data_IF_735655998469
#
_entry.id   IF_735655998469
#
_cell.length_a   1.000
_cell.length_b   1.000
_cell.length_c   1.000
_cell.angle_alpha   90.00
_cell.angle_beta   90.00
_cell.angle_gamma   90.00
#
_symmetry.space_group_name_H-M   'P 1'
#
loop_
_entity.id
_entity.type
_entity.pdbx_description
1 polymer ?
#
# COMPACT_ATOMS: atom_id res chain seq x y z
N UNK A 1 -11.89 8.79 16.01
CA UNK A 1 -12.53 8.07 15.41
C UNK A 1 -11.72 6.75 16.14
N UNK A 2 -13.05 5.81 15.99
CA UNK A 2 -12.50 4.61 16.96
C UNK A 2 -11.62 4.21 16.42
N UNK A 3 -10.24 3.30 16.86
CA UNK A 3 -9.53 2.80 16.22
C UNK A 3 -10.02 1.95 15.37
N UNK A 4 -10.99 1.27 16.12
CA UNK A 4 -11.37 0.07 15.31
C UNK A 4 -11.22 0.17 14.24
N UNK A 5 -11.50 1.03 13.55
CA UNK A 5 -12.17 1.50 12.12
C UNK A 5 -10.98 1.27 11.11
N UNK A 6 -9.91 1.67 11.75
CA UNK A 6 -8.36 1.73 11.31
C UNK A 6 -7.47 0.02 11.97
N UNK A 7 -8.00 -0.86 12.08
CA UNK A 7 -7.37 -2.03 12.23
C UNK A 7 -6.15 -3.02 11.74
N UNK A 8 -6.35 -2.44 10.41
CA UNK A 8 -5.33 -3.06 9.74
C UNK A 8 -3.74 -2.79 9.33
N UNK A 9 -3.09 -3.82 8.89
CA UNK A 9 -1.85 -3.45 8.60
C UNK A 9 -1.60 -4.13 7.17
N UNK A 10 -0.80 -2.82 6.22
CA UNK A 10 -0.39 -3.54 4.82
C UNK A 10 1.30 -3.24 4.65
N UNK A 11 1.89 -4.11 3.80
CA UNK A 11 3.20 -3.72 3.66
C UNK A 11 2.84 -3.45 1.72
N UNK A 12 3.39 -2.29 2.07
CA UNK A 12 3.86 -1.52 0.51
C UNK A 12 4.83 -1.90 0.01
N UNK A 13 4.84 -2.30 -1.11
CA UNK A 13 6.13 -2.31 -1.99
C UNK A 13 5.99 -1.34 -2.95
N UNK A 14 7.08 -0.23 -2.88
CA UNK A 14 7.48 0.41 -4.22
C UNK A 14 8.96 -0.06 -5.15
N UNK A 15 8.67 -0.07 -5.95
CA UNK A 15 9.81 -0.82 -7.38
C UNK A 15 10.63 0.45 -7.96
N UNK A 16 11.84 0.26 -7.18
CA UNK A 16 12.54 0.90 -7.77
C UNK A 16 13.39 0.68 -9.19
N UNK A 17 12.96 1.57 -10.21
CA UNK A 17 13.52 0.83 -11.71
C UNK A 17 15.00 1.00 -11.77
N UNK A 18 15.83 1.75 -10.98
CA UNK A 18 17.47 1.82 -11.60
C UNK A 18 18.33 0.94 -10.46
N UNK A 19 17.57 0.71 -9.69
CA UNK A 19 18.25 -0.20 -8.65
C UNK A 19 17.70 -2.07 -8.72
N UNK A 20 16.08 -1.88 -9.11
CA UNK A 20 15.71 -3.16 -9.72
C UNK A 20 15.35 -3.71 -8.37
N UNK A 21 15.18 -3.05 -7.50
CA UNK A 21 14.54 -3.92 -6.02
C UNK A 21 13.36 -2.86 -5.87
N UNK A 22 12.51 -3.66 -4.68
CA UNK A 22 11.68 -3.05 -3.96
C UNK A 22 12.02 -2.42 -2.59
N UNK A 23 11.38 -1.17 -2.45
CA UNK A 23 11.32 -1.06 -1.00
C UNK A 23 10.17 -1.06 0.16
N UNK A 24 9.94 -1.40 1.04
CA UNK A 24 8.99 -1.59 2.01
C UNK A 24 8.62 -0.43 2.69
N UNK A 25 7.35 -0.77 2.91
CA UNK A 25 6.92 0.21 3.95
C UNK A 25 5.72 -0.37 4.89
N UNK A 26 6.05 -0.70 5.89
CA UNK A 26 5.33 -1.14 6.82
C UNK A 26 3.72 -0.13 7.80
N UNK A 27 2.77 0.24 6.87
CA UNK A 27 1.69 0.99 7.42
C UNK A 27 0.79 0.30 8.19
N UNK A 28 0.77 0.95 9.12
CA UNK A 28 -0.26 0.46 10.29
C UNK A 28 -1.35 1.16 10.66
N UNK A 29 -3.05 1.06 10.93
CA UNK A 29 -3.79 1.76 11.12
C UNK A 29 -4.67 2.30 9.63
N UNK A 30 -4.46 1.26 8.88
CA UNK A 30 -5.34 1.62 7.57
C UNK A 30 -6.66 0.82 7.28
N UNK A 31 -6.96 0.68 6.59
CA UNK A 31 -8.19 0.20 6.75
C UNK A 31 -8.48 -0.46 4.85
N UNK A 32 -8.40 -1.93 5.08
CA UNK A 32 -7.89 -2.66 3.63
C UNK A 32 -9.12 -3.35 3.22
N UNK A 33 -10.26 -3.43 2.68
CA UNK A 33 -11.42 -3.85 2.60
C UNK A 33 -11.27 -5.09 0.97
N UNK A 34 -11.05 -5.84 1.45
CA UNK A 34 -10.57 -6.98 -0.28
C UNK A 34 -12.26 -7.40 -0.32
N UNK A 35 -12.56 -7.20 -2.15
CA UNK A 35 -13.01 -7.55 -2.39
C UNK A 35 -13.34 -8.91 -3.12
N UNK A 36 -14.34 -9.52 -2.86
CA UNK A 36 -14.07 -11.08 -2.91
C UNK A 36 -15.11 -11.28 -4.49
N UNK A 37 -14.63 -10.93 -4.96
CA UNK A 37 -15.84 -10.88 -5.60
C UNK A 37 -16.46 -12.22 -6.25
N UNK A 38 -15.68 -12.38 -6.73
CA UNK A 38 -15.96 -13.34 -7.38
C UNK A 38 -16.35 -14.39 -6.90
N UNK A 39 -16.63 -14.49 -5.80
CA UNK A 39 -17.50 -15.32 -5.82
C UNK A 39 -17.82 -16.26 -6.61
N UNK A 40 -18.91 -15.86 -7.59
CA UNK A 40 -19.23 -16.37 -8.12
C UNK A 40 -18.96 -16.51 -9.59
N UNK A 41 -17.89 -16.71 -9.67
CA UNK A 41 -17.76 -16.48 -11.21
C UNK A 41 -17.16 -17.94 -10.94
N UNK A 42 -17.72 -18.71 -11.86
CA UNK A 42 -17.56 -19.56 -12.22
C UNK A 42 -16.23 -19.81 -12.52
N UNK A 43 -15.25 -19.71 -13.12
CA UNK A 43 -14.62 -19.87 -12.95
C UNK A 43 -13.45 -19.70 -12.59
N UNK A 44 -14.14 -19.72 -11.99
CA UNK A 44 -13.13 -19.63 -11.21
C UNK A 44 -11.69 -18.96 -11.59
N UNK A 45 -11.40 -18.29 -12.04
CA UNK A 45 -10.52 -18.91 -11.91
C UNK A 45 -9.81 -17.69 -11.33
N UNK A 46 -10.02 -16.84 -11.31
CA UNK A 46 -9.21 -15.77 -10.94
C UNK A 46 -9.11 -15.33 -10.21
N UNK A 47 -9.08 -14.67 -10.15
CA UNK A 47 -8.60 -14.02 -10.24
C UNK A 47 -8.86 -12.76 -10.13
N UNK A 48 -9.83 -13.01 -9.81
CA UNK A 48 -9.75 -11.62 -9.85
C UNK A 48 -10.16 -10.67 -8.09
N UNK A 49 -9.09 -11.48 -7.20
CA UNK A 49 -9.35 -10.71 -5.98
C UNK A 49 -9.05 -9.00 -6.31
N UNK A 50 -9.51 -8.45 -5.44
CA UNK A 50 -9.30 -7.06 -5.41
C UNK A 50 -9.31 -6.30 -4.31
N UNK A 51 -8.79 -4.85 -3.94
CA UNK A 51 -9.09 -4.42 -2.63
C UNK A 51 -8.93 -3.09 -2.86
N UNK A 52 -9.62 -2.52 -1.85
CA UNK A 52 -9.45 -0.88 -1.82
C UNK A 52 -8.73 -0.94 -0.60
N UNK A 53 -8.10 0.09 -0.63
CA UNK A 53 -6.93 0.21 0.46
C UNK A 53 -7.30 2.06 1.27
N UNK A 54 -7.28 2.33 2.49
CA UNK A 54 -7.10 3.53 2.77
C UNK A 54 -6.41 4.01 3.64
N UNK A 55 -5.28 5.10 3.10
CA UNK A 55 -4.12 5.03 4.48
C UNK A 55 -4.61 6.55 4.86
N UNK A 56 -4.75 7.26 5.74
CA UNK A 56 -4.90 8.06 6.51
C UNK A 56 -4.25 9.07 7.29
N UNK A 57 -3.76 9.80 6.73
CA UNK A 57 -2.86 10.74 6.56
C UNK A 57 -2.52 11.34 8.30
N UNK A 58 -2.90 11.42 9.10
CA UNK A 58 -3.43 11.54 10.58
C UNK A 58 -3.06 10.01 10.95
N UNK A 59 -4.02 9.31 11.30
CA UNK A 59 -3.59 8.05 12.04
C UNK A 59 -3.06 6.63 11.30
N UNK A 60 -3.02 6.79 10.19
CA UNK A 60 -1.81 5.69 9.92
C UNK A 60 -0.68 6.41 9.92
N UNK A 61 0.31 5.11 10.27
CA UNK A 61 1.85 5.03 10.26
C UNK A 61 2.52 4.14 9.92
N UNK A 62 3.56 5.07 8.68
CA UNK A 62 4.13 3.83 8.02
C UNK A 62 5.77 3.79 8.99
N UNK A 63 6.44 2.29 9.14
CA UNK A 63 7.55 2.53 9.36
C UNK A 63 8.02 1.06 8.35
N UNK A 64 9.62 1.24 8.37
CA UNK A 64 10.20 0.56 8.10
C UNK A 64 10.48 -1.37 8.86
N UNK A 65 11.35 -2.04 7.73
CA UNK A 65 11.04 -3.09 8.76
C UNK A 65 11.83 -3.49 10.00
N UNK A 66 12.56 -2.32 10.47
CA UNK A 66 13.21 -2.12 11.78
C UNK A 66 12.59 -1.12 12.44
N UNK A 67 11.20 -0.59 12.40
CA UNK A 67 10.30 0.50 13.12
C UNK A 67 10.64 1.82 12.89
N UNK A 68 11.71 1.81 11.79
CA UNK A 68 11.69 3.79 11.93
C UNK A 68 10.69 4.33 11.03
N UNK A 69 10.27 5.25 11.20
CA UNK A 69 9.08 6.32 10.60
C UNK A 69 9.67 6.43 9.13
N UNK A 70 8.33 6.08 8.43
CA UNK A 70 8.90 6.75 7.23
C UNK A 70 7.66 8.15 6.65
N UNK A 71 8.14 8.82 5.65
CA UNK A 71 7.17 9.58 5.32
C UNK A 71 6.60 9.35 3.63
N UNK A 72 5.60 10.15 3.29
CA UNK A 72 4.94 10.21 2.34
C UNK A 72 5.58 10.98 1.16
N UNK A 73 6.15 11.14 -0.09
CA UNK A 73 6.32 11.93 -0.94
C UNK A 73 5.76 11.26 -2.31
N UNK A 74 5.43 12.11 -2.95
CA UNK A 74 5.33 12.18 -3.86
C UNK A 74 5.85 11.26 -5.51
N UNK A 75 6.07 10.31 -6.12
CA UNK A 75 6.73 9.71 -6.73
C UNK A 75 7.36 10.31 -7.59
N UNK A 76 7.16 11.14 -8.17
CA UNK A 76 8.50 12.16 -8.85
C UNK A 76 9.64 11.83 -7.88
N UNK A 77 9.42 13.01 -6.90
CA UNK A 77 10.71 13.56 -5.99
C UNK A 77 10.92 11.84 -5.59
N UNK A 78 9.96 10.73 -5.11
CA UNK A 78 10.91 9.45 -4.35
C UNK A 78 11.58 8.74 -5.59
N UNK A 79 11.56 9.24 -7.02
CA UNK A 79 12.44 8.75 -8.04
C UNK A 79 13.24 8.96 -8.23
N UNK A 80 13.62 10.17 -7.73
CA UNK A 80 15.00 11.20 -7.99
C UNK A 80 15.98 10.60 -6.73
N UNK A 81 15.43 10.21 -5.72
CA UNK A 81 16.34 9.81 -4.61
C UNK A 81 17.28 9.31 -4.62
N UNK A 82 18.44 9.44 -4.08
CA UNK A 82 19.62 8.55 -4.56
C UNK A 82 19.46 7.41 -3.30
N UNK A 83 19.34 8.12 -2.24
CA UNK A 83 18.59 6.98 -1.00
C UNK A 83 17.01 6.87 -0.36
N UNK A 84 16.22 5.95 -0.56
CA UNK A 84 14.83 5.88 -0.77
C UNK A 84 14.89 5.43 0.43
N UNK A 85 15.44 5.16 1.68
CA UNK A 85 15.40 5.29 2.80
C UNK A 85 14.76 5.89 3.77
N UNK A 86 13.46 5.91 4.42
CA UNK A 86 12.55 6.52 5.20
C UNK A 86 11.18 7.08 4.57
N UNK A 87 11.36 6.92 2.80
CA UNK A 87 10.28 7.46 2.30
C UNK A 87 9.81 6.11 1.64
N UNK A 88 8.15 6.64 1.37
CA UNK A 88 7.29 5.59 0.39
C UNK A 88 6.62 6.76 -0.39
N UNK A 89 6.24 5.78 -1.53
CA UNK A 89 5.03 6.65 -2.50
C UNK A 89 4.30 5.67 -2.72
N UNK A 90 3.14 5.95 -3.83
CA UNK A 90 2.17 5.17 -4.34
C UNK A 90 2.51 5.37 -5.41
N UNK A 91 2.63 4.18 -6.53
CA UNK A 91 2.52 4.16 -8.11
C UNK A 91 1.97 2.93 -8.66
N UNK A 92 1.26 3.18 -9.41
CA UNK A 92 0.43 2.27 -10.42
C UNK A 92 1.51 1.13 -10.80
N UNK A 93 0.80 0.41 -10.53
CA UNK A 93 1.80 -1.25 -10.78
C UNK A 93 2.33 -1.82 -9.64
N UNK A 94 2.84 -0.95 -8.24
CA UNK A 94 3.15 -1.11 -7.45
C UNK A 94 1.84 -2.24 -6.53
N UNK A 95 2.40 -2.71 -5.51
CA UNK A 95 1.97 -3.88 -5.37
C UNK A 95 2.19 -3.77 -3.54
N UNK A 96 0.81 -4.09 -2.71
CA UNK A 96 0.55 -4.06 -1.28
C UNK A 96 -0.06 -5.48 -0.76
N UNK A 97 0.26 -6.08 -0.14
CA UNK A 97 -0.25 -7.23 0.63
C UNK A 97 -0.88 -7.02 2.13
N UNK A 98 -1.88 -8.10 2.61
CA UNK A 98 -2.21 -7.28 4.66
C UNK A 98 -1.28 -8.07 4.99
N UNK A 99 -1.37 -7.55 6.10
CA UNK A 99 0.02 -8.13 7.23
C UNK A 99 1.52 -7.39 7.36
N UNK A 100 2.33 -8.07 7.47
CA UNK A 100 3.59 -7.69 7.58
C UNK A 100 4.19 -8.70 7.06
N UNK A 101 4.66 -8.52 5.51
CA UNK A 101 5.45 -9.09 4.45
C UNK A 101 7.34 -9.00 5.09
N UNK A 102 7.62 -10.31 4.93
CA UNK A 102 9.02 -9.63 5.21
C UNK A 102 9.73 -11.10 4.29
N UNK A 103 11.43 -10.12 3.94
CA UNK A 103 11.69 -11.25 2.98
C UNK A 103 11.64 -11.55 1.76
N UNK A 104 10.75 -10.35 1.09
CA UNK A 104 10.29 -10.95 -0.41
C UNK A 104 10.70 -9.97 -1.12
N UNK A 105 11.08 -10.47 -2.27
CA UNK A 105 12.20 -9.88 -3.11
C UNK A 105 11.36 -9.54 -4.24
N UNK A 106 10.48 -10.29 -4.77
CA UNK A 106 9.18 -9.87 -6.05
C UNK A 106 7.64 -10.01 -5.25
N UNK A 107 6.88 -9.39 -5.00
CA UNK A 107 6.09 -9.28 -4.30
C UNK A 107 5.06 -9.97 -5.36
N UNK A 108 5.32 -9.87 -6.85
CA UNK A 108 4.50 -10.34 -7.77
C UNK A 108 4.33 -12.13 -7.29
N UNK A 109 5.31 -12.72 -6.64
CA UNK A 109 5.43 -14.27 -6.48
C UNK A 109 4.09 -14.26 -5.26
N UNK A 110 4.02 -13.26 -4.87
CA UNK A 110 2.87 -13.56 -3.50
C UNK A 110 1.46 -14.00 -3.67
N UNK A 111 0.74 -14.58 -3.57
CA UNK A 111 -0.57 -14.98 -4.18
C UNK A 111 -1.16 -13.62 -3.27
N UNK A 112 -1.04 -13.31 -2.11
CA UNK A 112 -2.27 -12.22 -1.75
C UNK A 112 -1.62 -11.02 -2.15
N UNK A 113 -0.66 -11.10 -2.53
CA UNK A 113 -0.33 -9.20 -2.98
C UNK A 113 -0.97 -8.80 -4.19
N UNK A 114 -1.58 -7.37 -4.53
CA UNK A 114 -2.64 -6.80 -5.11
C UNK A 114 -1.75 -5.52 -5.52
N UNK A 115 -2.33 -5.74 -6.79
CA UNK A 115 -1.50 -4.75 -7.88
C UNK A 115 -2.01 -3.46 -7.97
N UNK A 116 -1.41 -2.50 -7.56
CA UNK A 116 -2.28 -1.03 -8.01
C UNK A 116 -2.51 -0.57 -8.62
N UNK A 117 -3.82 -0.89 -9.47
CA UNK A 117 -4.47 -0.05 -10.43
C UNK A 117 -4.58 1.40 -10.45
N UNK A 118 -4.75 1.93 -9.44
CA UNK A 118 -5.04 3.77 -9.33
C UNK A 118 -5.15 4.51 -8.01
N UNK A 119 -4.76 5.64 -8.11
CA UNK A 119 -4.92 5.85 -6.54
C UNK A 119 -5.74 7.40 -6.33
N UNK A 120 -5.96 8.01 -5.56
CA UNK A 120 -5.78 9.67 -5.41
C UNK A 120 -5.74 9.82 -3.60
N UNK A 121 -5.39 11.09 -3.91
CA UNK A 121 -5.27 11.50 -2.70
C UNK A 121 -6.33 12.55 -2.36
N UNK A 122 -7.15 12.48 -1.39
CA UNK A 122 -7.85 13.36 -1.23
C UNK A 122 -7.02 13.98 0.29
N UNK A 123 -7.03 15.48 -0.31
CA UNK A 123 -6.20 16.47 0.94
C UNK A 123 -7.18 17.27 0.83
N UNK A 124 -9.10 17.35 1.22
CA UNK A 124 -9.55 18.62 1.65
C UNK A 124 -9.81 18.55 3.08
N UNK A 125 -10.93 19.33 3.50
CA UNK A 125 -10.99 19.08 5.00
C UNK A 125 -10.13 19.35 5.75
N UNK A 126 -9.96 18.28 7.12
CA UNK A 126 -9.06 18.32 8.19
C UNK A 126 -8.16 17.26 7.68
N UNK A 127 -7.23 17.48 8.89
CA UNK A 127 -5.98 16.55 8.59
C UNK A 127 -6.85 14.89 9.01
N UNK A 128 -7.64 14.98 9.61
CA UNK A 128 -8.16 13.64 10.09
C UNK A 128 -9.13 13.01 9.11
N UNK A 129 -9.49 14.05 7.90
CA UNK A 129 -9.99 13.48 6.75
C UNK A 129 -8.90 13.61 5.35
N UNK A 130 -7.84 13.43 5.71
CA UNK A 130 -7.11 13.48 4.73
C UNK A 130 -6.20 12.14 4.33
N UNK A 131 -6.87 11.85 3.08
CA UNK A 131 -6.50 10.25 3.07
C UNK A 131 -6.27 9.66 1.84
N UNK A 132 -5.33 8.83 1.27
CA UNK A 132 -5.14 8.24 0.00
C UNK A 132 -6.47 7.07 0.25
N UNK A 133 -6.77 7.03 -1.37
CA UNK A 133 -8.03 5.95 -1.39
C UNK A 133 -6.92 4.94 -2.52
N UNK A 134 -6.80 3.76 -2.54
CA UNK A 134 -5.52 3.31 -3.66
C UNK A 134 -7.02 1.77 -4.00
N UNK A 135 -6.58 1.83 -4.94
CA UNK A 135 -7.48 0.52 -5.85
C UNK A 135 -7.08 -0.25 -6.59
N UNK A 136 -7.04 -1.07 -6.48
CA UNK A 136 -5.80 -2.71 -7.09
C UNK A 136 -6.62 -4.20 -7.01
N UNK A 137 -6.09 -5.08 -8.11
CA UNK A 137 -6.45 -5.95 -7.97
C UNK A 137 -5.43 -6.84 -8.96
#
# INVERSE_FOLDING_TARGET
>A
MRNGMLAHTVTLFNYDDENNQYYTAIINNVLCMPTIGTAFTTKGDNSSDSADLYIFEEQSVAVDKNGNKMSYIPFSKWNALEDKTGFWTLKERDYFAKGIINNVENPAELEEAIMINSFRHFDIGTKRMRHWEIYGH
#
